data_IF_001198335890
#
_entry.id   IF_001198335890
#
_cell.length_a   1.000
_cell.length_b   1.000
_cell.length_c   1.000
_cell.angle_alpha   90.00
_cell.angle_beta   90.00
_cell.angle_gamma   90.00
#
_symmetry.space_group_name_H-M   'P 1'
#
loop_
_entity.id
_entity.type
_entity.pdbx_description
1 polymer ?
#
# COMPACT_ATOMS: atom_id res chain seq x y z
N UNK A 1 -2.83 0.28 17.37
CA UNK A 1 -4.32 -0.22 17.04
C UNK A 1 -4.40 -1.76 17.28
N UNK A 2 -5.10 -2.13 18.56
CA UNK A 2 -5.00 -3.73 18.09
C UNK A 2 -6.59 -4.29 17.84
N UNK A 3 -6.51 -5.58 17.31
CA UNK A 3 -7.77 -5.74 17.22
C UNK A 3 -8.15 -7.14 18.23
N UNK A 4 -8.85 -6.72 18.79
CA UNK A 4 -9.46 -7.81 19.74
C UNK A 4 -9.87 -9.16 19.52
N UNK A 5 -9.58 -10.52 19.83
CA UNK A 5 -10.01 -11.07 19.54
C UNK A 5 -8.73 -12.29 18.95
N UNK A 6 -7.66 -11.64 18.53
CA UNK A 6 -6.64 -12.05 17.74
C UNK A 6 -5.59 -12.63 18.49
N UNK A 7 -5.16 -14.04 18.18
CA UNK A 7 -4.27 -14.62 19.43
C UNK A 7 -2.97 -15.33 18.49
N UNK A 8 -1.76 -15.57 19.22
CA UNK A 8 -0.45 -15.84 18.44
C UNK A 8 -0.29 -17.33 18.72
N UNK A 9 0.08 -18.40 18.12
CA UNK A 9 0.84 -19.47 18.94
C UNK A 9 1.94 -19.59 18.81
N UNK A 10 2.42 -19.54 20.47
CA UNK A 10 3.72 -19.65 20.93
C UNK A 10 3.84 -20.98 21.15
N UNK A 11 4.68 -20.97 22.06
CA UNK A 11 5.70 -22.39 22.63
C UNK A 11 4.85 -23.29 24.15
N UNK A 12 3.80 -21.96 24.29
CA UNK A 12 3.21 -22.14 25.33
C UNK A 12 1.45 -22.50 25.19
N UNK A 13 1.02 -22.36 23.64
CA UNK A 13 0.13 -22.35 23.11
C UNK A 13 -0.73 -20.89 22.40
N UNK A 14 -1.49 -20.80 22.45
CA UNK A 14 -2.32 -19.96 22.30
C UNK A 14 -2.59 -19.06 22.99
N UNK A 15 -2.29 -17.47 22.48
CA UNK A 15 -1.88 -16.49 23.53
C UNK A 15 -2.58 -15.41 22.42
N UNK A 16 -3.19 -14.41 23.53
CA UNK A 16 -4.35 -13.10 22.92
C UNK A 16 -2.67 -12.43 22.19
N UNK A 17 -2.69 -12.08 21.15
CA UNK A 17 -1.82 -10.73 20.55
C UNK A 17 -2.53 -9.76 19.72
N UNK A 18 -3.59 -8.92 20.71
CA UNK A 18 -4.02 -7.72 20.28
C UNK A 18 -2.88 -6.52 19.63
N UNK A 19 -1.53 -6.61 19.10
CA UNK A 19 -1.42 -5.67 18.80
C UNK A 19 -0.66 -6.42 17.57
N UNK A 20 -0.70 -7.72 17.24
CA UNK A 20 -0.49 -8.30 15.39
C UNK A 20 1.29 -8.18 15.47
N UNK A 21 1.65 -8.43 16.30
CA UNK A 21 3.28 -8.20 16.52
C UNK A 21 4.19 -8.59 15.24
N UNK A 22 3.30 -9.81 14.11
CA UNK A 22 4.27 -10.59 13.00
C UNK A 22 3.54 -9.32 11.81
N UNK A 23 2.89 -8.22 11.91
CA UNK A 23 2.55 -7.63 10.87
C UNK A 23 3.51 -7.08 10.27
N UNK A 24 3.48 -7.51 8.77
CA UNK A 24 4.60 -7.21 7.80
C UNK A 24 4.44 -6.18 7.00
N UNK A 25 5.30 -5.19 6.05
CA UNK A 25 5.33 -4.37 5.15
C UNK A 25 6.85 -4.38 4.89
N UNK A 26 6.71 -4.17 2.81
CA UNK A 26 7.57 -4.28 1.89
C UNK A 26 8.17 -2.43 1.82
N UNK A 27 9.31 -2.17 2.00
CA UNK A 27 9.40 -0.53 1.15
C UNK A 27 10.55 -0.75 0.37
N UNK A 28 10.44 0.07 -0.61
CA UNK A 28 11.49 0.24 -1.55
C UNK A 28 11.11 1.35 -1.67
N UNK A 29 13.10 1.56 -1.53
CA UNK A 29 13.38 2.97 -2.12
C UNK A 29 13.49 3.24 -3.62
N UNK A 30 13.30 3.98 -4.33
CA UNK A 30 13.29 4.49 -5.58
C UNK A 30 13.60 5.97 -5.65
N UNK A 31 14.63 5.97 -6.19
CA UNK A 31 15.73 7.18 -6.45
C UNK A 31 14.96 8.26 -6.84
N UNK A 32 14.91 9.37 -6.71
CA UNK A 32 14.57 10.45 -6.72
C UNK A 32 13.27 10.63 -6.29
N UNK A 33 12.66 9.43 -5.78
CA UNK A 33 11.20 9.81 -5.55
C UNK A 33 10.61 9.64 -3.87
N UNK A 34 11.91 8.34 -3.41
CA UNK A 34 11.63 8.37 -1.76
C UNK A 34 11.06 6.73 -1.11
N UNK A 35 10.21 6.76 -0.41
CA UNK A 35 9.87 5.14 -0.21
C UNK A 35 8.80 4.80 -0.31
N UNK A 36 8.55 4.18 -0.96
CA UNK A 36 7.18 3.19 -1.49
C UNK A 36 6.88 2.19 -0.48
N UNK A 37 5.75 2.39 0.04
CA UNK A 37 5.44 1.49 1.53
C UNK A 37 4.33 0.18 0.90
N UNK A 38 4.58 -0.70 0.91
CA UNK A 38 3.43 -1.75 0.52
C UNK A 38 3.50 -2.58 1.78
N UNK A 39 2.20 -2.53 2.27
CA UNK A 39 1.43 -3.59 2.79
C UNK A 39 0.57 -4.63 2.82
N UNK A 40 -0.14 -5.54 3.44
CA UNK A 40 -1.13 -6.40 2.82
C UNK A 40 -2.77 -5.69 3.70
N UNK A 41 -2.65 -5.80 5.03
CA UNK A 41 -4.18 -5.60 5.19
C UNK A 41 -3.89 -4.24 6.62
N UNK A 42 -2.69 -3.68 6.72
CA UNK A 42 -2.67 -3.31 7.65
C UNK A 42 -2.98 -3.37 9.39
N UNK A 43 -3.23 -4.70 10.04
CA UNK A 43 -3.89 -4.85 11.09
C UNK A 43 -3.42 -4.14 12.13
N UNK A 44 -2.05 -3.98 12.22
CA UNK A 44 -1.65 -3.27 13.45
C UNK A 44 -1.89 -1.78 13.00
N UNK A 45 -2.54 -1.57 12.01
CA UNK A 45 -3.03 0.07 11.38
C UNK A 45 -1.76 0.71 10.66
N UNK A 46 -2.25 1.39 9.90
CA UNK A 46 -1.77 1.65 8.27
C UNK A 46 -0.64 2.74 9.13
N UNK A 47 -1.53 3.68 10.10
CA UNK A 47 -0.53 4.69 10.84
C UNK A 47 0.97 4.25 11.30
N UNK A 48 1.15 3.00 12.59
CA UNK A 48 2.09 2.20 12.95
C UNK A 48 3.09 1.88 11.63
N UNK A 49 2.23 1.37 10.90
CA UNK A 49 3.54 0.97 9.47
C UNK A 49 3.98 1.83 8.99
N UNK A 50 3.72 2.79 8.62
CA UNK A 50 3.70 4.14 8.25
C UNK A 50 5.28 4.78 9.47
N UNK A 51 5.05 5.40 10.17
CA UNK A 51 5.74 5.05 11.52
C UNK A 51 6.95 4.16 11.50
N UNK A 52 6.85 3.08 11.69
CA UNK A 52 7.83 2.75 11.64
C UNK A 52 8.81 2.04 10.30
N UNK A 53 8.00 2.59 9.18
CA UNK A 53 8.84 2.66 8.15
C UNK A 53 9.61 3.93 8.20
N UNK A 54 8.97 4.97 8.42
CA UNK A 54 9.65 6.55 8.45
C UNK A 54 11.15 5.98 9.61
N UNK A 55 10.93 5.65 10.52
CA UNK A 55 11.76 5.23 11.95
C UNK A 55 12.78 4.06 11.03
N UNK A 56 12.51 3.00 10.64
CA UNK A 56 13.44 2.67 9.81
C UNK A 56 14.36 3.16 8.65
N UNK A 57 13.69 3.90 7.76
CA UNK A 57 14.57 4.35 6.72
C UNK A 57 14.36 6.29 7.42
N UNK A 58 15.04 6.64 8.42
CA UNK A 58 14.71 8.08 8.45
C UNK A 58 15.87 8.60 7.47
N UNK A 59 16.62 8.27 6.75
CA UNK A 59 17.01 9.32 5.99
C UNK A 59 16.35 9.60 4.27
N UNK A 60 15.16 8.48 4.32
CA UNK A 60 14.26 8.10 3.04
C UNK A 60 13.16 8.87 3.21
N UNK A 61 13.19 10.11 2.67
CA UNK A 61 11.29 10.51 2.65
C UNK A 61 9.96 9.88 2.57
N UNK A 62 8.93 9.04 2.93
CA UNK A 62 8.30 8.28 2.54
C UNK A 62 7.18 9.24 1.21
N UNK A 63 7.27 8.11 0.38
CA UNK A 63 6.56 8.69 -0.91
C UNK A 63 4.87 8.27 -1.21
N UNK A 64 5.02 7.07 -0.92
CA UNK A 64 3.45 6.60 -1.35
C UNK A 64 3.28 4.52 -0.51
N UNK A 65 2.26 4.72 0.02
CA UNK A 65 1.87 3.89 0.49
C UNK A 65 0.83 3.17 -0.13
N UNK A 66 0.99 1.77 -0.31
CA UNK A 66 0.18 0.98 -1.32
C UNK A 66 -0.14 -0.29 -0.53
N UNK A 67 -1.38 -1.38 -0.23
CA UNK A 67 -2.53 -1.76 0.22
C UNK A 67 -3.67 -1.82 0.78
N UNK A 68 -4.02 -2.47 2.16
CA UNK A 68 -5.33 -2.89 2.70
C UNK A 68 -4.84 -1.50 3.93
N UNK A 69 -5.74 -1.00 4.41
CA UNK A 69 -5.53 -0.10 6.03
C UNK A 69 -6.48 -0.81 6.71
N UNK A 70 -7.33 -1.77 6.35
CA UNK A 70 -8.41 -2.78 7.49
C UNK A 70 -9.14 -1.56 8.24
N UNK A 71 -9.68 -0.55 7.49
CA UNK A 71 -10.74 0.32 8.02
C UNK A 71 -12.30 -0.06 7.46
N UNK A 72 -12.35 -1.25 7.12
CA UNK A 72 -13.87 -1.51 6.79
C UNK A 72 -14.73 -2.40 8.10
N UNK A 73 -15.80 -2.41 8.53
CA UNK A 73 -16.61 -2.72 9.46
C UNK A 73 -16.10 -2.18 10.77
N UNK A 74 -16.04 -2.77 11.67
CA UNK A 74 -15.86 -2.57 12.96
C UNK A 74 -15.02 -1.04 13.18
N UNK A 75 -13.59 -1.70 12.51
CA UNK A 75 -12.85 -0.78 12.11
C UNK A 75 -12.98 1.06 11.89
N UNK A 76 -14.31 0.83 11.18
CA UNK A 76 -14.54 2.23 10.39
C UNK A 76 -15.01 3.43 11.75
N UNK A 77 -15.21 3.42 12.66
CA UNK A 77 -14.77 4.13 13.94
C UNK A 77 -13.51 5.03 14.14
N UNK A 78 -12.69 4.62 13.59
CA UNK A 78 -11.03 5.09 13.41
C UNK A 78 -11.09 5.41 12.26
N UNK A 79 -11.85 6.02 11.03
CA UNK A 79 -11.60 6.57 9.58
C UNK A 79 -11.19 7.70 10.09
N UNK A 80 -11.88 8.61 10.57
CA UNK A 80 -11.75 9.68 10.90
C UNK A 80 -9.75 10.07 11.59
N UNK A 81 -9.62 9.85 12.70
CA UNK A 81 -8.21 9.64 12.95
C UNK A 81 -7.10 9.19 12.73
N UNK A 82 -7.46 7.79 11.45
CA UNK A 82 -6.55 7.41 10.36
C UNK A 82 -5.98 8.21 9.39
N UNK A 83 -7.54 9.39 9.02
CA UNK A 83 -7.03 9.58 7.95
C UNK A 83 -6.13 11.25 8.50
N UNK A 84 -6.60 11.35 9.81
CA UNK A 84 -5.95 12.98 10.08
C UNK A 84 -4.51 12.82 9.95
N UNK A 85 -4.38 11.51 10.72
CA UNK A 85 -2.65 10.99 10.77
C UNK A 85 -2.12 10.72 10.34
N UNK A 86 -2.55 10.23 8.69
CA UNK A 86 -2.48 10.43 7.47
C UNK A 86 -1.86 11.25 7.27
N UNK A 87 -2.10 12.95 7.46
CA UNK A 87 -1.66 13.88 6.69
C UNK A 87 -0.10 14.18 7.39
N UNK A 88 0.23 13.91 8.63
CA UNK A 88 1.87 14.15 9.07
C UNK A 88 2.76 13.19 8.44
N UNK A 89 2.55 12.50 6.76
CA UNK A 89 3.37 11.88 6.53
C UNK A 89 3.90 12.42 5.22
N UNK A 90 3.00 13.81 4.53
CA UNK A 90 3.18 13.96 3.58
C UNK A 90 3.15 13.26 2.26
N UNK A 91 2.51 12.16 2.25
CA UNK A 91 2.09 10.86 1.38
C UNK A 91 2.25 11.86 -0.60
N UNK A 92 2.81 11.70 -1.52
CA UNK A 92 2.58 12.05 -2.43
C UNK A 92 1.74 11.01 -3.46
N UNK A 93 1.42 9.74 -2.86
CA UNK A 93 0.12 8.80 -3.19
C UNK A 93 -0.28 8.02 -2.64
N UNK A 94 -1.45 8.02 -2.33
CA UNK A 94 -2.31 6.83 -1.28
C UNK A 94 -2.64 5.70 -2.45
N UNK A 95 -2.21 4.57 -2.56
CA UNK A 95 -2.87 3.91 -3.39
C UNK A 95 -3.66 2.27 -2.41
N UNK A 96 -5.15 2.57 -1.89
CA UNK A 96 -5.97 1.92 -0.94
C UNK A 96 -6.80 1.57 -2.01
N UNK A 97 -6.99 -0.36 -1.01
CA UNK A 97 -7.75 -1.07 -1.36
C UNK A 97 -8.26 -2.34 -0.62
N UNK A 98 -8.51 -3.26 -1.04
CA UNK A 98 -8.77 -4.52 -0.47
C UNK A 98 -9.60 -4.57 1.05
N UNK A 99 -9.57 -4.52 2.51
CA UNK A 99 -10.12 -4.48 3.78
C UNK A 99 -10.20 -2.78 4.05
N UNK A 100 -9.85 -1.98 3.06
CA UNK A 100 -9.65 0.06 3.11
C UNK A 100 -11.28 -0.12 3.27
N UNK A 101 -11.86 -0.89 2.71
CA UNK A 101 -13.53 -0.47 2.93
C UNK A 101 -13.65 0.72 1.85
N UNK A 102 -15.50 1.35 1.56
CA UNK A 102 -15.58 2.48 0.75
C UNK A 102 -15.96 3.70 1.49
N UNK A 103 -15.67 3.66 2.78
CA UNK A 103 -15.71 5.09 3.42
C UNK A 103 -14.59 5.02 3.59
N UNK A 104 -13.99 4.36 3.82
CA UNK A 104 -12.58 5.37 4.16
C UNK A 104 -11.88 5.40 2.55
N UNK A 105 -11.84 4.59 1.36
CA UNK A 105 -11.90 5.62 0.77
C UNK A 105 -12.53 6.65 0.08
N UNK A 106 -13.82 6.82 0.26
CA UNK A 106 -14.36 8.30 0.44
C UNK A 106 -14.06 9.37 1.34
N UNK A 107 -13.41 9.28 2.68
CA UNK A 107 -12.78 10.05 3.68
C UNK A 107 -11.40 10.54 2.57
N UNK A 108 -10.68 9.35 2.53
CA UNK A 108 -9.54 9.59 1.95
C UNK A 108 -9.25 10.50 1.02
N UNK A 109 -9.91 9.92 -0.14
CA UNK A 109 -10.57 11.33 -1.48
C UNK A 109 -10.81 12.43 -0.73
N UNK A 110 -11.52 12.57 -0.09
CA UNK A 110 -12.00 14.08 0.50
C UNK A 110 -11.10 14.87 0.86
N UNK A 111 -10.27 13.91 1.67
CA UNK A 111 -9.10 15.07 2.40
C UNK A 111 -7.86 15.23 1.33
N UNK A 112 -7.47 14.11 0.65
CA UNK A 112 -5.92 14.31 0.04
C UNK A 112 -6.73 14.49 -1.49
N UNK A 113 -7.68 14.29 -1.96
CA UNK A 113 -8.11 14.10 -3.95
C UNK A 113 -8.05 13.46 -4.28
N UNK A 114 -7.93 13.21 -5.43
CA UNK A 114 -8.14 11.98 -6.58
C UNK A 114 -7.20 12.23 -7.14
N UNK A 115 -6.20 13.22 -6.95
CA UNK A 115 -4.69 12.90 -7.47
C UNK A 115 -4.00 12.22 -6.57
N UNK A 116 -4.09 12.29 -5.21
CA UNK A 116 -3.24 11.64 -4.29
C UNK A 116 -3.60 10.01 -4.36
N UNK A 117 -5.15 9.87 -3.91
CA UNK A 117 -6.16 8.65 -3.18
C UNK A 117 -5.86 8.16 -4.63
N UNK A 118 -6.01 7.05 -4.94
CA UNK A 118 -6.13 6.05 -5.74
C UNK A 118 -6.97 4.97 -5.64
N UNK A 119 -7.52 4.21 -5.86
CA UNK A 119 -8.26 2.63 -6.06
C UNK A 119 -7.30 1.76 -6.13
N UNK A 120 -6.29 0.68 -5.45
CA UNK A 120 -6.09 -0.77 -6.49
C UNK A 120 -7.45 -1.43 -6.65
N UNK A 121 -6.58 -2.05 -7.71
CA UNK A 121 -8.08 -3.07 -8.25
C UNK A 121 -7.05 -4.31 -8.75
N UNK A 122 -7.40 -5.50 -8.96
CA UNK A 122 -6.46 -6.50 -9.90
C UNK A 122 -6.28 -6.27 -11.22
N UNK A 123 -4.87 -6.60 -12.05
CA UNK A 123 -4.74 -5.83 -13.16
C UNK A 123 -4.46 -4.64 -12.94
N UNK A 124 -4.50 -3.62 -12.24
CA UNK A 124 -4.07 -2.24 -11.95
C UNK A 124 -2.47 -2.24 -12.04
N UNK A 125 -1.60 -1.51 -12.80
CA UNK A 125 -0.15 -1.24 -13.00
C UNK A 125 0.01 0.22 -12.23
N UNK A 126 0.87 -0.04 -11.12
CA UNK A 126 1.69 1.27 -10.53
C UNK A 126 3.00 1.35 -10.98
N UNK A 127 3.01 2.10 -11.58
CA UNK A 127 5.01 3.01 -11.88
C UNK A 127 5.18 3.99 -11.22
N UNK A 128 6.11 3.97 -10.58
CA UNK A 128 7.27 4.55 -9.78
C UNK A 128 8.49 4.53 -10.64
N UNK A 129 8.92 5.41 -11.40
CA UNK A 129 10.37 5.91 -12.25
C UNK A 129 10.79 7.56 -11.96
N UNK A 130 12.05 7.65 -11.68
CA UNK A 130 12.23 8.78 -11.72
C UNK A 130 12.52 9.65 -12.81
N UNK A 131 11.28 9.39 -13.58
CA UNK A 131 11.57 10.33 -15.06
C UNK A 131 12.29 9.60 -16.24
N UNK A 132 13.74 8.62 -15.84
CA UNK A 132 13.96 7.86 -17.30
C UNK A 132 12.78 7.02 -17.55
N UNK A 133 12.35 7.01 -18.78
CA UNK A 133 11.42 5.81 -19.62
C UNK A 133 12.52 4.39 -19.30
N UNK A 134 11.31 3.47 -18.64
CA UNK A 134 11.77 1.78 -18.87
C UNK A 134 10.50 1.82 -20.10
N UNK A 135 11.48 1.19 -20.74
CA UNK A 135 10.85 1.20 -22.35
C UNK A 135 9.56 0.10 -21.56
N UNK A 136 8.33 0.29 -21.91
CA UNK A 136 7.31 -0.97 -22.00
C UNK A 136 7.62 -2.01 -22.24
N UNK A 137 8.01 -2.92 -21.26
CA UNK A 137 7.83 -4.49 -21.08
C UNK A 137 7.00 -5.36 -22.51
N UNK A 138 6.02 -4.77 -22.52
CA UNK A 138 4.95 -5.20 -23.68
C UNK A 138 5.07 -4.93 -24.90
N UNK A 139 5.69 -3.20 -25.33
CA UNK A 139 5.77 -3.17 -26.55
C UNK A 139 6.33 -4.06 -27.62
N UNK A 140 7.46 -5.33 -26.59
CA UNK A 140 8.00 -6.02 -27.41
C UNK A 140 7.47 -7.17 -28.36
N UNK A 141 6.01 -7.59 -27.84
CA UNK A 141 5.55 -8.49 -27.98
C UNK A 141 4.67 -8.30 -29.41
N UNK A 142 4.09 -7.79 -29.92
CA UNK A 142 3.81 -7.36 -31.16
C UNK A 142 4.57 -6.78 -32.62
N UNK A 143 5.80 -6.72 -32.51
CA UNK A 143 6.80 -6.47 -33.89
C UNK A 143 7.38 -7.91 -34.08
N UNK A 144 6.99 -9.29 -33.37
CA UNK A 144 7.39 -10.23 -34.26
C UNK A 144 6.09 -11.08 -34.59
N UNK A 145 5.02 -11.32 -35.39
CA UNK A 145 4.22 -11.63 -36.17
C UNK A 145 3.88 -11.78 -37.10
N UNK A 146 4.91 -11.05 -37.95
CA UNK A 146 4.53 -11.36 -39.42
C UNK A 146 5.82 -12.03 -40.27
N UNK A 147 6.07 -13.27 -40.03
CA UNK A 147 6.78 -13.94 -40.74
C UNK A 147 6.29 -14.71 -42.00
N UNK A 148 5.95 -14.30 -43.13
CA UNK A 148 5.10 -15.39 -44.24
C UNK A 148 5.52 -16.81 -44.15
N UNK A 149 4.59 -17.39 -43.99
CA UNK A 149 4.63 -18.53 -44.71
C UNK A 149 4.70 -18.61 -46.31
N UNK A 150 5.65 -18.76 -46.73
CA UNK A 150 5.99 -19.20 -48.06
C UNK A 150 5.51 -20.93 -48.34
N UNK A 151 4.37 -21.46 -48.43
CA UNK A 151 4.11 -22.55 -49.16
C UNK A 151 4.99 -22.86 -50.36
N UNK A 152 5.65 -23.86 -50.63
CA UNK A 152 5.85 -24.66 -51.78
C UNK A 152 5.36 -25.63 -51.97
#
# INVERSE_FOLDING_TARGET
>A
QGLPNHYAETENGWEPDPLLVDERWLGVNVAGKGLIVFTACSHAGVVDVLKHARETFSDVPLHTVLGGFHLSGETEKIIPETVEALREFGLASIAAGHCTGWRAMAALVATFGDKVVTPTAVGKRFVFSNGKHLADPTARRTAGANEKIKRT
#
